data_IF_694234861224
#
_entry.id   IF_694234861224
#
_cell.length_a   1.000
_cell.length_b   1.000
_cell.length_c   1.000
_cell.angle_alpha   90.00
_cell.angle_beta   90.00
_cell.angle_gamma   90.00
#
_symmetry.space_group_name_H-M   'P 1'
#
loop_
_entity.id
_entity.type
_entity.pdbx_description
1 polymer ?
#
# COMPACT_ATOMS: atom_id res chain seq x y z
N UNK A 1 -19.98 -10.84 -6.98
CA UNK A 1 -19.08 -11.45 -7.84
C UNK A 1 -18.80 -10.26 -8.79
N UNK A 2 -17.70 -9.79 -9.10
CA UNK A 2 -17.02 -8.92 -9.70
C UNK A 2 -15.54 -9.01 -10.60
N UNK A 3 -16.14 -9.57 -11.65
CA UNK A 3 -14.72 -9.46 -12.47
C UNK A 3 -13.73 -9.86 -12.46
N UNK A 4 -12.83 -10.74 -13.30
CA UNK A 4 -11.67 -10.65 -13.41
C UNK A 4 -10.64 -12.22 -13.13
N UNK A 5 -10.81 -12.30 -11.39
CA UNK A 5 -10.14 -13.31 -10.99
C UNK A 5 -8.81 -13.00 -10.43
N UNK A 6 -9.03 -11.84 -9.95
CA UNK A 6 -7.65 -10.89 -9.20
C UNK A 6 -8.47 -10.65 -8.07
N UNK A 7 -8.90 -11.08 -7.08
CA UNK A 7 -9.62 -10.79 -5.85
C UNK A 7 -8.18 -10.21 -5.16
N UNK A 8 -8.49 -8.42 -4.85
CA UNK A 8 -7.29 -8.28 -3.85
C UNK A 8 -8.09 -7.69 -2.53
N UNK A 9 -8.35 -8.31 -1.53
CA UNK A 9 -8.79 -6.81 -0.48
C UNK A 9 -8.16 -5.96 -0.08
N UNK A 10 -8.88 -5.25 0.04
CA UNK A 10 -8.11 -3.43 0.31
C UNK A 10 -9.06 -2.87 2.23
N UNK A 11 -7.93 -2.02 2.73
CA UNK A 11 -8.51 -1.93 3.35
C UNK A 11 -8.12 -0.42 3.91
N UNK A 12 -8.85 0.62 4.91
CA UNK A 12 -8.59 1.70 4.99
C UNK A 12 -7.72 2.08 6.29
N UNK A 13 -6.80 2.42 6.73
CA UNK A 13 -6.31 2.50 8.19
C UNK A 13 -5.99 4.08 8.49
N UNK A 14 -6.66 4.91 9.31
CA UNK A 14 -6.57 6.32 9.61
C UNK A 14 -5.89 6.36 10.90
N UNK A 15 -5.15 7.08 10.98
CA UNK A 15 -4.80 7.73 12.06
C UNK A 15 -4.41 9.28 12.73
N UNK A 16 -3.96 9.71 13.63
CA UNK A 16 -3.53 11.23 13.45
C UNK A 16 -2.10 11.47 13.15
N UNK A 17 -1.56 10.37 12.79
CA UNK A 17 -0.20 10.10 12.11
C UNK A 17 0.22 10.40 10.27
N UNK A 18 -0.75 9.07 10.01
CA UNK A 18 -0.91 8.73 9.04
C UNK A 18 -2.28 8.37 8.30
N UNK A 19 -2.55 8.30 6.93
CA UNK A 19 -3.40 7.55 6.57
C UNK A 19 -2.93 6.37 5.71
N UNK A 20 -3.38 5.56 5.69
CA UNK A 20 -2.89 4.06 4.75
C UNK A 20 -3.83 2.92 3.83
N UNK A 21 -3.51 3.26 2.77
CA UNK A 21 -4.49 2.16 1.64
C UNK A 21 -3.88 0.96 1.54
N UNK A 22 -4.68 0.09 2.52
CA UNK A 22 -3.74 -1.60 2.36
C UNK A 22 -4.19 -2.51 1.09
N UNK A 23 -3.48 -3.11 0.43
CA UNK A 23 -3.76 -4.16 -0.14
C UNK A 23 -3.27 -5.48 -0.12
N UNK A 24 -4.10 -6.50 0.11
CA UNK A 24 -4.31 -7.80 0.74
C UNK A 24 -3.77 -8.36 -0.29
N UNK A 25 -3.32 -9.66 -0.37
CA UNK A 25 -3.95 -11.27 -0.81
C UNK A 25 -4.52 -11.79 -0.41
N UNK A 26 -5.07 -12.15 0.96
CA UNK A 26 -6.00 -12.77 1.61
C UNK A 26 -6.81 -11.68 2.81
N UNK A 27 -7.78 -11.60 2.87
CA UNK A 27 -8.58 -10.30 4.12
C UNK A 27 -7.94 -11.08 5.51
N UNK A 28 -7.43 -12.26 5.75
CA UNK A 28 -6.67 -12.35 7.07
C UNK A 28 -5.39 -12.39 7.58
N UNK A 29 -4.68 -12.09 6.20
CA UNK A 29 -3.61 -11.83 6.03
C UNK A 29 -2.74 -10.14 6.68
N UNK A 30 -1.74 -10.15 6.65
CA UNK A 30 -0.84 -8.72 6.94
C UNK A 30 -0.73 -8.18 5.06
N UNK A 31 -1.21 -6.79 5.23
CA UNK A 31 -1.51 -6.58 3.49
C UNK A 31 -0.17 -6.76 2.90
N UNK A 32 -0.24 -6.47 1.98
CA UNK A 32 1.12 -7.13 0.64
C UNK A 32 1.65 -6.15 0.73
N UNK A 33 0.36 -4.75 0.59
CA UNK A 33 1.22 -3.29 0.53
C UNK A 33 0.47 -2.11 0.90
N UNK A 34 1.16 -1.21 1.97
CA UNK A 34 0.71 -0.28 2.88
C UNK A 34 1.07 0.89 1.84
N UNK A 35 0.08 1.59 1.26
CA UNK A 35 0.19 2.75 0.41
C UNK A 35 -0.20 3.80 1.55
N UNK A 36 1.07 4.39 1.70
CA UNK A 36 0.74 5.18 3.04
C UNK A 36 0.99 7.25 2.82
N UNK A 37 0.09 7.91 3.57
CA UNK A 37 0.31 9.01 3.58
C UNK A 37 0.45 9.50 4.72
N UNK A 38 1.90 10.09 4.87
CA UNK A 38 2.16 10.64 6.22
C UNK A 38 1.53 11.83 6.56
N UNK A 39 0.66 12.51 7.61
CA UNK A 39 0.24 13.78 7.83
C UNK A 39 1.10 14.44 8.10
N UNK A 40 2.22 14.34 8.69
CA UNK A 40 3.45 15.22 9.56
C UNK A 40 4.70 14.73 9.19
N UNK A 41 5.06 14.82 8.25
CA UNK A 41 6.27 13.67 7.28
C UNK A 41 7.57 14.97 7.97
N UNK A 42 8.85 14.27 8.40
CA UNK A 42 9.85 15.17 8.76
C UNK A 42 10.58 15.58 7.54
N UNK A 43 10.46 14.76 6.42
CA UNK A 43 11.32 14.73 4.64
C UNK A 43 9.92 14.99 3.93
N UNK A 44 10.31 15.77 2.84
CA UNK A 44 9.20 16.03 1.45
C UNK A 44 9.13 15.01 1.48
N UNK A 45 10.33 13.95 1.26
CA UNK A 45 10.41 12.15 0.58
C UNK A 45 9.39 11.64 1.73
N UNK A 46 9.19 12.04 2.38
CA UNK A 46 8.39 10.84 3.18
C UNK A 46 6.87 11.42 3.62
N UNK A 47 6.74 12.01 2.58
CA UNK A 47 5.20 12.43 2.51
C UNK A 47 4.04 11.14 1.84
N UNK A 48 4.54 10.28 0.99
CA UNK A 48 4.29 9.38 0.28
C UNK A 48 5.46 8.08 0.70
N UNK A 49 4.80 6.77 1.55
CA UNK A 49 5.39 5.80 1.56
C UNK A 49 4.82 4.58 1.26
N UNK A 50 5.86 3.52 0.72
CA UNK A 50 5.29 1.87 0.23
C UNK A 50 5.76 1.06 0.88
N UNK A 51 4.93 0.34 2.00
CA UNK A 51 5.48 -0.97 2.93
C UNK A 51 5.40 -2.08 2.58
N UNK A 52 6.16 -2.94 2.96
CA UNK A 52 5.64 -4.07 2.32
C UNK A 52 4.80 -5.04 3.84
N UNK A 53 4.90 -6.32 3.31
CA UNK A 53 3.91 -7.01 4.34
C UNK A 53 4.89 -7.17 6.16
N UNK A 54 6.23 -6.90 5.95
CA UNK A 54 7.05 -6.76 7.14
C UNK A 54 7.11 -5.04 7.43
N UNK A 55 6.32 -4.50 6.86
CA UNK A 55 6.52 -2.84 7.49
C UNK A 55 7.79 -2.18 6.85
N UNK A 56 8.38 -3.38 6.11
CA UNK A 56 9.67 -2.25 5.45
C UNK A 56 9.13 -1.48 4.37
N UNK A 57 10.28 -0.41 4.62
CA UNK A 57 9.72 0.60 3.20
C UNK A 57 10.28 -0.09 1.94
N UNK A 58 9.31 0.00 0.61
CA UNK A 58 10.06 -0.29 -0.31
C UNK A 58 10.28 0.71 -0.91
N UNK A 59 9.47 2.21 -1.40
CA UNK A 59 9.66 3.03 -2.03
C UNK A 59 8.89 4.31 -1.39
N UNK A 60 9.50 5.26 -1.68
CA UNK A 60 8.67 6.79 -0.69
C UNK A 60 9.24 8.28 -1.85
N UNK A 61 8.16 8.91 -1.61
CA UNK A 61 8.26 10.38 -2.44
C UNK A 61 7.55 11.16 -1.88
N UNK A 62 7.27 12.33 -2.27
CA UNK A 62 7.13 13.55 -1.97
C UNK A 62 5.79 13.93 -2.82
N UNK A 63 5.65 13.14 -4.12
CA UNK A 63 4.28 12.77 -5.00
C UNK A 63 3.58 11.27 -4.71
N UNK A 64 2.16 10.88 -5.04
CA UNK A 64 2.17 9.98 -4.47
C UNK A 64 2.09 9.23 -6.21
N UNK A 65 1.25 10.45 -7.55
CA UNK A 65 1.62 9.46 -9.05
C UNK A 65 2.62 9.11 -8.59
N UNK A 66 3.67 9.54 -8.79
CA UNK A 66 5.17 9.33 -8.65
C UNK A 66 5.79 8.10 -8.01
N UNK A 67 4.86 8.09 -6.85
CA UNK A 67 5.42 6.68 -6.40
C UNK A 67 4.72 5.54 -6.69
N UNK A 68 3.45 5.83 -7.27
CA UNK A 68 2.63 4.44 -7.84
C UNK A 68 3.27 4.20 -9.20
N UNK A 69 3.58 5.00 -9.99
CA UNK A 69 4.53 4.26 -11.30
C UNK A 69 5.45 3.99 -11.17
N UNK A 70 6.63 4.20 -9.98
CA UNK A 70 7.76 3.63 -9.74
C UNK A 70 7.73 1.79 -9.37
N UNK A 71 7.03 1.76 -8.61
CA UNK A 71 6.86 0.63 -7.87
C UNK A 71 6.59 -0.36 -8.80
N UNK A 72 7.01 -1.70 -8.84
CA UNK A 72 6.51 -3.08 -9.40
C UNK A 72 6.00 -3.93 -8.47
N UNK A 73 4.33 -3.68 -8.70
CA UNK A 73 3.43 -4.42 -8.33
C UNK A 73 3.50 -6.03 -8.10
N UNK A 74 3.63 -6.56 -7.29
CA UNK A 74 3.80 -8.07 -7.12
C UNK A 74 2.05 -8.99 -7.94
N UNK A 75 2.19 -9.79 -8.86
CA UNK A 75 0.87 -10.16 -9.33
C UNK A 75 0.80 -11.34 -8.52
N UNK A 76 0.14 -10.99 -7.64
CA UNK A 76 -0.63 -12.35 -6.75
C UNK A 76 -1.96 -12.67 -7.59
N UNK A 77 -1.51 -14.00 -7.48
CA UNK A 77 -3.01 -14.98 -8.55
C UNK A 77 -3.87 -15.22 -7.30
N UNK A 78 -5.18 -15.52 -7.61
CA UNK A 78 -6.06 -15.98 -7.43
C UNK A 78 -5.43 -17.44 -6.22
N UNK A 79 -5.74 -17.38 -5.15
CA UNK A 79 -5.61 -18.88 -4.50
C UNK A 79 -6.92 -19.35 -4.14
N UNK A 80 -7.04 -20.00 -4.85
CA UNK A 80 -8.39 -21.50 -4.96
C UNK A 80 -8.28 -22.01 -3.42
#
# INVERSE_FOLDING_TARGET
>A
MVSGGEWKDYGLSISKKEVSFNVYHRTSEFPAYKITKNLKPKNESEKYIIKNAQNKIINNSENLQNLIKKIIWKKFKLVN
#
